data_IF_205666763103
#
_entry.id   IF_205666763103
#
_cell.length_a   1.000
_cell.length_b   1.000
_cell.length_c   1.000
_cell.angle_alpha   90.00
_cell.angle_beta   90.00
_cell.angle_gamma   90.00
#
_symmetry.space_group_name_H-M   'P 1'
#
loop_
_entity.id
_entity.type
_entity.pdbx_description
1 polymer ?
#
# COMPACT_ATOMS: atom_id res chain seq x y z
N UNK A 1 39.14 13.78 14.99
CA UNK A 1 39.56 14.24 13.71
C UNK A 1 38.68 15.31 13.70
N UNK A 2 39.21 17.02 13.14
CA UNK A 2 38.20 18.23 13.45
C UNK A 2 37.50 18.16 12.45
N UNK A 3 36.06 18.45 12.42
CA UNK A 3 35.44 18.92 11.28
C UNK A 3 34.64 20.21 11.45
N UNK A 4 34.60 20.92 10.35
CA UNK A 4 33.82 22.66 10.52
C UNK A 4 32.45 22.45 9.49
N UNK A 5 31.55 23.39 10.03
CA UNK A 5 30.36 23.48 10.07
C UNK A 5 30.04 23.48 8.89
N UNK A 6 29.17 22.92 8.01
CA UNK A 6 28.51 22.44 6.83
C UNK A 6 29.51 20.96 6.23
N UNK A 7 30.30 20.47 6.62
CA UNK A 7 31.23 19.24 6.12
C UNK A 7 30.69 18.00 6.47
N UNK A 8 30.73 17.18 5.85
CA UNK A 8 29.81 15.90 5.93
C UNK A 8 30.62 14.79 6.52
N UNK A 9 30.36 14.12 7.84
CA UNK A 9 31.31 13.00 8.38
C UNK A 9 30.68 11.67 6.86
N UNK A 10 29.66 11.51 6.66
CA UNK A 10 29.22 11.04 5.66
C UNK A 10 27.68 10.84 4.77
N UNK A 11 27.91 10.39 3.44
CA UNK A 11 26.34 10.34 3.74
C UNK A 11 25.55 9.08 3.41
N UNK A 12 24.59 9.00 3.24
CA UNK A 12 23.45 7.79 2.56
C UNK A 12 23.74 7.45 2.03
N UNK A 13 23.95 5.64 2.17
CA UNK A 13 24.68 5.26 0.74
C UNK A 13 25.90 4.53 0.92
N UNK A 14 26.90 5.67 1.59
CA UNK A 14 28.00 5.44 1.69
C UNK A 14 28.52 3.98 2.74
N UNK A 15 29.46 2.96 2.39
CA UNK A 15 29.99 2.27 3.30
C UNK A 15 31.26 3.03 3.90
N UNK A 16 30.86 2.43 5.40
CA UNK A 16 32.16 3.25 6.61
C UNK A 16 32.07 2.16 7.40
N UNK A 17 33.85 2.10 7.75
CA UNK A 17 33.81 0.60 8.41
C UNK A 17 34.66 1.37 9.64
N UNK A 18 34.11 2.06 10.14
CA UNK A 18 33.97 3.04 11.48
C UNK A 18 32.43 3.40 12.53
N UNK A 19 33.26 3.33 13.37
CA UNK A 19 32.58 4.33 15.06
C UNK A 19 32.74 5.74 15.10
N UNK A 20 32.22 6.15 15.41
CA UNK A 20 32.65 7.65 16.10
C UNK A 20 31.64 8.21 17.04
N UNK A 21 32.70 8.74 17.88
CA UNK A 21 32.63 9.19 18.75
C UNK A 21 32.41 10.62 19.01
N UNK A 22 31.35 11.47 19.18
CA UNK A 22 31.47 13.24 19.06
C UNK A 22 32.01 13.58 20.56
N UNK A 23 33.20 14.03 20.80
CA UNK A 23 34.02 14.72 21.61
C UNK A 23 33.69 16.31 21.72
N UNK A 24 33.22 16.99 20.94
CA UNK A 24 32.50 18.19 21.01
C UNK A 24 31.75 18.64 19.92
N UNK A 25 31.32 19.63 19.92
CA UNK A 25 30.16 19.92 18.28
C UNK A 25 29.10 19.54 18.91
N UNK A 26 28.45 19.81 17.36
CA UNK A 26 27.19 19.09 17.13
C UNK A 26 26.84 18.39 15.72
N UNK A 27 26.46 17.37 15.13
CA UNK A 27 26.43 17.12 13.85
C UNK A 27 24.67 16.57 14.14
N UNK A 28 24.54 16.52 12.50
CA UNK A 28 22.65 16.24 12.18
C UNK A 28 22.92 15.45 11.48
N UNK A 29 21.98 14.20 11.75
CA UNK A 29 21.99 13.09 10.59
C UNK A 29 20.36 13.16 10.17
N UNK A 30 20.66 13.19 8.33
CA UNK A 30 19.19 13.50 8.03
C UNK A 30 19.16 11.84 6.79
N UNK A 31 17.79 11.28 6.86
CA UNK A 31 17.82 10.05 5.54
C UNK A 31 16.86 10.35 4.80
N UNK A 32 16.79 10.02 3.73
CA UNK A 32 16.04 9.83 2.66
C UNK A 32 14.58 9.05 2.70
N UNK A 33 14.86 8.08 3.85
CA UNK A 33 13.99 7.10 4.03
C UNK A 33 13.34 6.99 5.65
N UNK A 34 13.70 8.43 6.60
CA UNK A 34 12.86 8.81 7.69
C UNK A 34 12.58 10.64 7.69
N UNK A 35 11.71 11.14 8.38
CA UNK A 35 11.25 12.40 8.34
C UNK A 35 12.31 12.45 9.57
N UNK A 36 12.35 11.31 10.38
CA UNK A 36 13.21 12.00 11.69
C UNK A 36 14.57 12.80 11.63
N UNK A 37 14.91 13.74 11.70
CA UNK A 37 15.95 14.54 12.52
C UNK A 37 17.03 13.94 12.93
N UNK A 38 18.21 13.53 13.22
CA UNK A 38 19.03 12.98 14.49
C UNK A 38 19.91 14.05 14.83
N UNK A 39 19.98 14.63 15.64
CA UNK A 39 21.03 15.32 16.63
C UNK A 39 21.94 14.81 17.38
N UNK A 40 23.09 14.85 16.89
CA UNK A 40 24.40 14.30 17.85
C UNK A 40 25.28 15.45 18.48
N UNK A 41 25.50 15.09 19.59
CA UNK A 41 26.34 16.43 20.83
C UNK A 41 27.17 15.00 21.33
N UNK A 42 27.70 16.38 22.34
CA UNK A 42 28.66 15.28 23.16
C UNK A 42 28.38 13.85 23.41
N UNK A 43 29.45 13.07 22.89
CA UNK A 43 28.86 11.54 23.84
C UNK A 43 28.57 10.37 23.15
N UNK A 44 27.66 11.55 21.89
CA UNK A 44 26.98 10.27 20.88
C UNK A 44 28.01 9.90 20.29
N UNK A 45 27.34 8.30 19.92
CA UNK A 45 27.64 7.51 18.76
C UNK A 45 27.15 7.70 17.50
N UNK A 46 27.87 7.35 16.39
CA UNK A 46 27.26 7.36 15.24
C UNK A 46 28.27 6.28 14.40
N UNK A 47 27.25 5.67 13.31
CA UNK A 47 28.29 4.29 12.79
C UNK A 47 28.27 2.83 13.24
N UNK A 48 27.61 3.12 14.42
CA UNK A 48 27.19 1.64 15.27
C UNK A 48 26.31 0.52 14.48
N UNK A 49 25.12 0.99 13.65
CA UNK A 49 24.75 -0.09 12.74
C UNK A 49 25.57 -0.29 11.48
N UNK A 50 26.83 0.38 11.07
CA UNK A 50 27.30 0.18 10.33
C UNK A 50 28.27 -0.51 10.39
N UNK A 51 28.76 -0.54 11.35
CA UNK A 51 29.94 -1.13 12.32
C UNK A 51 29.70 -2.92 12.56
N UNK A 52 28.50 -2.68 13.19
CA UNK A 52 27.61 -4.22 14.04
C UNK A 52 27.13 -5.17 12.91
N UNK A 53 26.44 -4.35 11.68
CA UNK A 53 25.56 -5.54 10.75
C UNK A 53 26.61 -4.75 9.12
N UNK A 54 27.65 -4.29 8.56
CA UNK A 54 28.08 -4.27 7.83
C UNK A 54 27.61 -3.93 6.86
N UNK A 55 26.47 -2.98 7.25
CA UNK A 55 25.49 -1.93 6.35
C UNK A 55 25.45 -0.82 5.80
N UNK A 56 25.51 -0.19 4.87
CA UNK A 56 25.78 0.69 4.16
C UNK A 56 25.12 2.24 5.18
N UNK A 57 25.41 3.12 4.98
CA UNK A 57 25.07 4.40 5.98
C UNK A 57 23.71 4.95 6.15
N UNK A 58 22.95 4.95 7.02
CA UNK A 58 21.16 4.73 6.83
C UNK A 58 20.82 6.46 6.35
N UNK A 59 21.78 7.02 6.78
CA UNK A 59 21.46 8.40 6.74
C UNK A 59 22.45 9.29 6.52
N UNK A 60 22.68 10.67 6.04
CA UNK A 60 23.44 11.91 5.53
C UNK A 60 24.02 12.60 7.41
N UNK A 61 25.22 12.54 7.52
CA UNK A 61 25.29 13.16 8.58
C UNK A 61 26.61 14.15 8.73
N UNK A 62 26.20 15.50 8.97
CA UNK A 62 26.61 17.20 8.62
C UNK A 62 26.86 17.58 9.75
N UNK A 63 28.18 18.09 9.86
CA UNK A 63 28.08 18.87 10.84
C UNK A 63 27.17 20.34 11.01
N UNK A 64 27.19 20.64 12.09
CA UNK A 64 26.27 22.47 12.60
C UNK A 64 26.96 22.97 12.99
N UNK A 65 27.52 22.59 13.68
CA UNK A 65 28.40 23.29 14.55
C UNK A 65 30.26 22.28 14.72
N UNK A 66 31.20 23.06 14.40
CA UNK A 66 32.68 22.50 14.75
C UNK A 66 33.21 21.74 15.43
N UNK A 67 33.18 20.35 14.94
CA UNK A 67 33.16 19.25 15.76
C UNK A 67 34.13 18.33 15.65
N UNK A 68 34.63 17.80 17.07
CA UNK A 68 35.73 17.04 17.42
C UNK A 68 35.01 16.00 17.61
N UNK A 69 35.99 14.78 16.45
CA UNK A 69 35.13 13.48 16.62
C UNK A 69 36.42 12.32 17.12
N UNK A 70 36.36 11.88 17.60
CA UNK A 70 37.21 10.14 17.36
C UNK A 70 36.37 9.78 16.55
N UNK A 71 37.08 8.58 15.93
CA UNK A 71 36.86 7.71 14.29
C UNK A 71 37.58 6.22 15.20
N UNK A 72 36.68 5.39 15.36
CA UNK A 72 37.23 4.00 15.93
C UNK A 72 37.48 3.00 14.47
N UNK A 73 38.22 2.70 14.13
CA UNK A 73 38.50 1.51 12.80
C UNK A 73 37.21 0.49 13.43
N UNK A 74 37.05 -0.23 12.40
CA UNK A 74 36.24 -1.35 13.01
C UNK A 74 37.40 -2.83 13.26
N UNK A 75 38.29 -2.90 12.97
CA UNK A 75 39.43 -3.73 13.68
C UNK A 75 39.78 -3.59 14.71
N UNK A 76 39.74 -2.36 15.27
CA UNK A 76 40.25 -1.71 16.34
C UNK A 76 38.72 -1.74 17.39
N UNK A 77 37.73 -1.73 17.03
CA UNK A 77 36.59 -2.31 17.98
C UNK A 77 36.49 -3.40 17.86
N UNK A 78 36.49 -4.50 17.18
CA UNK A 78 36.35 -5.81 17.14
C UNK A 78 37.51 -6.56 18.08
N UNK A 79 38.86 -5.65 18.05
CA UNK A 79 40.04 -5.80 19.02
C UNK A 79 39.61 -5.79 20.40
N UNK A 80 38.91 -5.21 20.51
CA UNK A 80 38.29 -4.52 22.08
C UNK A 80 37.07 -5.59 22.10
N UNK A 81 36.63 -5.62 21.81
CA UNK A 81 35.42 -6.59 21.71
C UNK A 81 35.69 -8.31 22.23
N UNK A 82 36.72 -8.86 21.22
CA UNK A 82 37.69 -10.12 21.53
C UNK A 82 38.35 -10.20 23.27
N UNK A 83 38.79 -9.48 23.05
CA UNK A 83 39.67 -9.31 25.21
C UNK A 83 38.15 -8.84 25.62
N UNK A 84 37.03 -8.77 25.73
CA UNK A 84 35.60 -8.74 26.71
C UNK A 84 34.55 -10.43 26.08
N UNK A 85 34.24 -10.47 27.41
CA UNK A 85 33.20 -11.07 27.73
C UNK A 85 32.31 -11.76 26.71
N UNK A 86 32.54 -13.13 25.86
CA UNK A 86 31.55 -13.29 24.44
C UNK A 86 30.50 -13.05 24.61
N UNK A 87 29.86 -12.68 25.89
CA UNK A 87 28.18 -12.32 26.02
C UNK A 87 28.45 -10.45 26.03
N UNK A 88 29.56 -9.72 25.86
CA UNK A 88 29.02 -8.56 25.47
C UNK A 88 28.36 -8.03 24.05
N UNK A 89 29.26 -8.82 23.06
CA UNK A 89 29.55 -8.86 21.79
C UNK A 89 27.62 -9.45 21.44
N UNK A 90 27.48 -10.50 21.67
CA UNK A 90 25.99 -11.31 21.80
C UNK A 90 25.17 -9.68 22.28
N UNK A 91 24.92 -9.28 23.54
CA UNK A 91 23.66 -8.75 23.68
C UNK A 91 24.03 -7.53 22.74
N UNK A 92 24.78 -6.72 22.50
CA UNK A 92 25.20 -5.78 21.74
C UNK A 92 24.85 -5.86 19.61
N UNK A 93 25.15 -6.94 19.49
CA UNK A 93 24.44 -7.89 18.52
C UNK A 93 22.46 -7.99 18.53
N UNK A 94 22.35 -7.86 19.62
CA UNK A 94 20.57 -8.44 19.96
C UNK A 94 20.14 -6.96 20.19
N UNK A 95 20.77 -5.76 20.60
CA UNK A 95 19.46 -4.65 20.50
C UNK A 95 20.02 -4.27 19.80
N UNK A 96 21.01 -3.85 19.00
CA UNK A 96 21.69 -3.63 17.56
C UNK A 96 19.82 -4.52 16.52
N UNK A 97 19.88 -5.09 16.03
CA UNK A 97 18.73 -5.77 15.74
C UNK A 97 17.39 -5.55 16.41
N UNK A 98 17.40 -5.38 17.54
CA UNK A 98 15.99 -4.85 18.41
C UNK A 98 15.91 -3.27 17.55
N UNK A 99 16.99 -2.39 17.60
CA UNK A 99 16.74 -0.62 16.99
C UNK A 99 16.21 -0.86 15.69
N UNK A 100 16.60 -1.53 14.95
CA UNK A 100 16.53 -1.96 13.46
C UNK A 100 14.71 -2.63 13.21
N UNK A 101 14.20 -3.57 13.92
CA UNK A 101 13.14 -3.84 13.77
C UNK A 101 11.59 -2.80 14.21
N UNK A 102 12.48 -1.86 15.06
CA UNK A 102 11.60 -0.68 15.92
C UNK A 102 11.55 0.27 14.40
N UNK A 103 12.63 0.87 14.06
CA UNK A 103 12.93 1.54 13.20
C UNK A 103 11.89 1.01 12.15
N UNK A 104 12.07 0.10 11.44
CA UNK A 104 11.39 -0.40 10.26
C UNK A 104 9.66 -0.26 10.72
N UNK A 105 9.11 -0.89 11.56
CA UNK A 105 8.04 -0.53 12.48
C UNK A 105 7.57 0.43 12.26
N UNK A 106 8.10 1.60 12.51
CA UNK A 106 7.60 3.18 12.75
C UNK A 106 7.65 3.65 11.02
N UNK A 107 8.18 3.24 10.29
CA UNK A 107 8.00 3.66 8.64
C UNK A 107 6.93 2.62 8.45
N UNK A 108 6.52 1.23 8.33
CA UNK A 108 5.50 0.73 8.09
C UNK A 108 3.99 1.59 8.67
N UNK A 109 4.25 1.52 9.84
CA UNK A 109 2.98 2.40 10.35
C UNK A 109 2.66 3.73 9.97
N UNK A 110 3.65 4.66 9.69
CA UNK A 110 3.62 6.26 8.81
C UNK A 110 2.89 5.36 7.62
N UNK A 111 3.15 4.54 6.85
CA UNK A 111 2.48 4.24 5.35
C UNK A 111 1.12 3.94 5.78
N UNK A 112 0.64 2.77 7.08
CA UNK A 112 -0.03 2.36 6.90
C UNK A 112 -1.34 3.69 7.68
N UNK A 113 -0.92 4.62 8.25
CA UNK A 113 -1.86 5.57 8.61
C UNK A 113 -2.29 6.32 7.75
N UNK A 114 -1.02 7.08 6.44
CA UNK A 114 -1.21 7.77 5.10
C UNK A 114 -1.59 7.70 4.24
N UNK A 115 -1.67 6.10 3.92
CA UNK A 115 -2.61 5.36 2.53
C UNK A 115 -3.89 5.76 3.01
N UNK A 116 -4.93 5.50 3.96
CA UNK A 116 -6.46 5.67 4.71
C UNK A 116 -6.76 7.81 3.94
N UNK A 117 -6.12 8.02 4.54
CA UNK A 117 -5.67 9.83 4.35
C UNK A 117 -5.45 10.38 2.93
N UNK A 118 -4.66 9.30 2.15
CA UNK A 118 -4.54 9.67 0.80
C UNK A 118 -5.66 9.50 0.01
N UNK A 119 -6.17 7.83 0.31
CA UNK A 119 -7.48 7.49 -0.53
C UNK A 119 -8.63 8.31 -0.10
N UNK A 120 -8.40 8.87 0.89
CA UNK A 120 -9.75 10.27 1.48
C UNK A 120 -9.64 10.57 0.57
N UNK A 121 -8.95 11.81 0.83
CA UNK A 121 -8.72 12.80 -0.03
C UNK A 121 -8.76 13.09 -1.54
N UNK A 122 -8.26 11.97 -2.22
CA UNK A 122 -8.30 11.23 -3.53
C UNK A 122 -9.75 11.16 -3.85
N UNK A 123 -10.34 10.38 -3.11
CA UNK A 123 -11.69 10.95 -3.72
C UNK A 123 -13.02 11.49 -3.12
N UNK A 124 -12.13 12.73 -2.24
CA UNK A 124 -12.54 13.75 -1.86
C UNK A 124 -12.89 14.73 -3.10
N UNK A 125 -11.69 14.70 -3.78
CA UNK A 125 -11.55 15.58 -4.81
C UNK A 125 -11.54 15.10 -5.77
N UNK A 126 -12.04 13.87 -6.47
CA UNK A 126 -12.75 13.06 -7.81
C UNK A 126 -14.43 13.07 -7.47
N UNK A 127 -15.06 13.21 -6.22
CA UNK A 127 -16.33 13.87 -5.70
C UNK A 127 -16.27 15.28 -6.42
N UNK A 128 -15.57 16.17 -6.66
CA UNK A 128 -15.86 17.62 -6.45
C UNK A 128 -14.97 18.11 -7.68
N UNK A 129 -14.31 17.42 -8.36
CA UNK A 129 -13.27 18.10 -9.75
C UNK A 129 -13.06 16.67 -10.77
N UNK A 130 -12.85 16.18 -11.79
CA UNK A 130 -12.69 15.96 -12.68
C UNK A 130 -10.86 15.90 -12.43
N UNK A 131 -10.64 17.07 -12.15
CA UNK A 131 -8.82 17.42 -12.04
C UNK A 131 -8.48 17.12 -10.88
N UNK A 132 -7.39 15.76 -10.98
CA UNK A 132 -6.74 15.99 -9.55
C UNK A 132 -5.24 17.03 -9.28
N UNK A 133 -4.93 17.92 -8.79
CA UNK A 133 -3.45 18.02 -8.44
C UNK A 133 -2.50 17.62 -7.77
N UNK A 134 -1.36 17.05 -8.47
CA UNK A 134 -0.53 16.07 -7.49
C UNK A 134 -0.13 17.39 -6.12
N UNK A 135 0.41 18.93 -6.65
CA UNK A 135 0.78 19.53 -5.11
C UNK A 135 -0.12 19.52 -4.39
N UNK A 136 -1.58 19.85 -4.77
CA UNK A 136 -2.71 19.99 -3.47
C UNK A 136 -2.87 18.46 -2.61
N UNK A 137 -2.67 17.71 -3.12
CA UNK A 137 -2.76 16.12 -2.56
C UNK A 137 -1.95 15.99 -1.60
N UNK A 138 -0.24 16.07 -2.38
CA UNK A 138 0.62 16.08 -1.43
C UNK A 138 0.50 16.79 -0.41
N UNK A 139 0.17 18.22 -0.20
CA UNK A 139 -0.21 19.08 0.68
C UNK A 139 -1.21 18.75 1.69
N UNK A 140 -1.84 18.61 1.41
CA UNK A 140 -3.66 17.79 1.92
C UNK A 140 -2.81 16.63 2.95
N UNK A 141 -2.38 16.02 2.19
CA UNK A 141 -1.94 14.31 3.77
C UNK A 141 -1.15 14.62 4.46
N UNK A 142 0.30 16.02 3.72
CA UNK A 142 1.18 16.33 4.78
C UNK A 142 0.41 16.84 5.70
N UNK A 143 -0.32 17.71 5.71
CA UNK A 143 -1.36 18.53 6.73
C UNK A 143 -1.92 17.51 7.75
N UNK A 144 -2.72 16.38 6.75
CA UNK A 144 -3.40 15.90 7.91
C UNK A 144 -3.02 14.78 8.75
N UNK A 145 -1.50 13.75 8.19
CA UNK A 145 -0.80 12.88 8.59
C UNK A 145 0.44 13.20 9.52
N UNK A 146 0.87 14.56 9.27
CA UNK A 146 2.27 14.71 9.30
C UNK A 146 2.95 14.07 9.05
N UNK A 147 3.29 13.56 7.69
CA UNK A 147 3.99 13.21 6.59
C UNK A 147 5.07 13.53 5.86
N UNK A 148 6.52 13.18 5.38
CA UNK A 148 6.94 14.02 4.21
C UNK A 148 6.51 13.84 2.93
N UNK A 149 6.63 14.71 2.26
CA UNK A 149 6.50 14.88 0.24
C UNK A 149 6.68 13.21 -0.15
N UNK A 150 7.94 12.40 0.79
CA UNK A 150 8.49 11.51 -0.35
C UNK A 150 7.74 10.20 -0.15
N UNK A 151 7.00 10.05 1.26
CA UNK A 151 6.38 8.94 1.89
C UNK A 151 4.72 9.29 1.15
N UNK A 152 4.00 10.03 0.74
CA UNK A 152 2.97 10.85 -0.14
C UNK A 152 3.35 10.42 -1.30
N UNK A 153 4.56 10.50 -2.22
CA UNK A 153 4.74 10.41 -3.59
C UNK A 153 5.12 8.38 -3.56
N UNK A 154 5.83 7.74 -2.41
CA UNK A 154 5.71 6.58 -2.38
C UNK A 154 4.75 5.71 -3.07
N UNK A 155 3.82 6.12 -1.88
CA UNK A 155 2.45 5.61 -2.27
C UNK A 155 1.70 6.08 -3.54
N UNK A 156 1.65 6.74 -3.62
CA UNK A 156 0.94 8.08 -5.48
C UNK A 156 1.92 6.48 -6.04
N UNK A 157 3.07 6.44 -6.29
CA UNK A 157 4.29 5.35 -7.41
C UNK A 157 3.76 3.82 -7.00
N UNK A 158 3.10 3.42 -5.72
CA UNK A 158 2.42 2.49 -5.26
C UNK A 158 1.32 2.14 -5.85
N UNK A 159 0.26 3.01 -5.94
CA UNK A 159 -1.04 3.00 -6.42
C UNK A 159 -0.56 2.84 -7.93
N UNK A 160 0.02 3.91 -8.33
CA UNK A 160 0.21 3.65 -9.48
C UNK A 160 0.58 2.34 -10.13
N UNK A 161 1.92 1.67 -9.73
CA UNK A 161 2.24 0.27 -9.82
C UNK A 161 0.85 -0.63 -9.92
N UNK A 162 -0.01 -0.61 -9.10
CA UNK A 162 -1.37 -1.20 -9.13
C UNK A 162 -2.22 -1.13 -10.49
N UNK A 163 -1.63 -0.16 -10.75
CA UNK A 163 -2.74 0.98 -12.25
C UNK A 163 -3.65 1.19 -11.93
N UNK A 164 -3.89 2.05 -10.31
CA UNK A 164 -5.20 2.65 -9.60
C UNK A 164 -4.97 4.10 -10.04
N UNK A 165 -4.08 4.50 -10.49
CA UNK A 165 -3.57 6.24 -10.97
C UNK A 165 -2.58 6.39 -11.91
N UNK A 166 -2.41 7.22 -12.40
CA UNK A 166 -1.39 7.37 -13.41
C UNK A 166 -0.67 9.04 -13.13
N UNK A 167 0.39 9.38 -12.70
CA UNK A 167 0.80 10.71 -12.72
C UNK A 167 1.59 11.45 -14.05
N UNK A 168 0.81 12.36 -14.43
CA UNK A 168 1.62 12.79 -15.33
C UNK A 168 1.90 14.59 -15.28
N UNK A 169 3.22 14.85 -14.78
CA UNK A 169 3.88 16.51 -14.36
C UNK A 169 2.99 16.34 -12.90
N UNK A 170 2.36 17.83 -13.08
CA UNK A 170 1.07 18.24 -11.92
C UNK A 170 0.09 17.45 -11.75
N UNK A 171 -0.34 16.40 -12.51
CA UNK A 171 -1.95 16.40 -12.49
C UNK A 171 -1.55 14.89 -12.40
N UNK A 172 -2.88 14.09 -11.64
CA UNK A 172 -3.60 12.49 -11.41
C UNK A 172 -4.40 12.21 -12.47
N UNK A 173 -4.48 10.95 -12.69
CA UNK A 173 -5.97 10.40 -13.81
C UNK A 173 -5.67 9.31 -13.52
N UNK A 174 -7.16 8.84 -13.38
CA UNK A 174 -8.15 7.82 -13.03
C UNK A 174 -8.16 7.06 -13.66
N UNK A 175 -8.17 5.58 -14.29
CA UNK A 175 -8.64 4.73 -15.65
C UNK A 175 -10.12 4.79 -14.87
N UNK A 176 -10.34 4.36 -14.06
CA UNK A 176 -11.28 4.30 -12.97
C UNK A 176 -11.68 4.67 -11.87
N UNK A 177 -12.14 5.99 -11.84
CA UNK A 177 -12.46 6.85 -10.46
C UNK A 177 -12.82 6.04 -9.13
N UNK A 178 -13.82 5.75 -9.14
CA UNK A 178 -14.85 4.54 -8.75
C UNK A 178 -14.19 4.07 -7.84
N UNK A 179 -13.11 3.59 -8.49
CA UNK A 179 -12.62 2.36 -7.64
C UNK A 179 -11.91 2.98 -6.41
N UNK A 180 -11.03 4.03 -6.13
CA UNK A 180 -10.34 4.58 -5.51
C UNK A 180 -11.39 4.39 -3.96
N UNK A 181 -12.57 5.18 -4.17
CA UNK A 181 -13.72 4.95 -3.33
C UNK A 181 -13.70 3.73 -2.45
N UNK A 182 -14.25 2.47 -3.78
CA UNK A 182 -14.26 1.43 -2.93
C UNK A 182 -12.80 0.50 -2.07
N UNK A 183 -11.65 0.87 -2.87
CA UNK A 183 -10.30 0.84 -1.80
C UNK A 183 -10.12 2.00 -0.67
N UNK A 184 -10.82 2.86 -0.40
CA UNK A 184 -10.84 3.77 0.57
C UNK A 184 -12.07 2.91 1.67
N UNK A 185 -12.84 2.45 1.24
CA UNK A 185 -13.94 1.57 1.59
C UNK A 185 -13.68 0.26 2.42
N UNK A 186 -13.08 -0.19 1.41
CA UNK A 186 -12.77 -1.63 1.68
C UNK A 186 -11.09 -1.70 2.76
N UNK A 187 -10.64 -0.57 2.94
CA UNK A 187 -9.56 -0.20 3.51
C UNK A 187 -9.70 0.15 5.07
N UNK A 188 -10.90 1.00 5.37
CA UNK A 188 -11.68 1.20 6.51
C UNK A 188 -12.73 0.32 7.39
N UNK A 189 -13.06 -0.33 6.39
CA UNK A 189 -13.96 -1.71 6.96
C UNK A 189 -13.20 -2.72 7.13
N UNK A 190 -12.21 -3.01 6.87
CA UNK A 190 -10.94 -3.96 7.54
C UNK A 190 -9.92 -3.32 8.68
N UNK A 191 -10.20 -2.13 8.54
CA UNK A 191 -9.24 -1.36 10.06
C UNK A 191 -10.21 -1.06 11.38
N UNK A 192 -11.81 -1.42 10.95
CA UNK A 192 -12.61 -0.61 11.57
C UNK A 192 -13.60 -1.84 12.36
N UNK A 193 -13.69 -2.91 11.25
CA UNK A 193 -14.02 -4.60 11.84
C UNK A 193 -13.68 -5.64 12.10
N UNK A 194 -12.01 -5.25 11.85
CA UNK A 194 -11.41 -6.30 11.69
C UNK A 194 -11.69 -7.54 11.11
N UNK A 195 -12.53 -7.57 9.64
CA UNK A 195 -12.67 -8.76 8.81
C UNK A 195 -12.55 -8.09 7.05
N UNK A 196 -12.67 -9.23 6.62
CA UNK A 196 -12.92 -9.17 5.35
C UNK A 196 -13.71 -8.03 4.92
N UNK A 197 -13.72 -7.52 3.90
CA UNK A 197 -14.30 -6.41 3.64
C UNK A 197 -15.85 -7.23 2.24
N UNK A 198 -16.96 -6.77 2.65
CA UNK A 198 -18.37 -6.80 1.68
C UNK A 198 -17.39 -7.32 -0.06
N UNK A 199 -16.39 -6.09 -0.03
CA UNK A 199 -15.98 -5.61 -1.59
C UNK A 199 -14.99 -6.94 -1.88
N UNK A 200 -14.67 -7.67 -1.29
CA UNK A 200 -13.63 -8.62 -1.58
C UNK A 200 -14.43 -9.94 -2.01
N UNK A 201 -14.34 -10.25 -3.23
CA UNK A 201 -14.71 -11.24 -3.68
C UNK A 201 -14.08 -12.29 -4.07
N UNK A 202 -14.58 -13.69 -3.80
CA UNK A 202 -13.64 -14.68 -3.77
C UNK A 202 -13.63 -15.04 -5.42
N UNK A 203 -12.62 -16.15 -5.75
CA UNK A 203 -12.12 -16.54 -6.77
C UNK A 203 -13.37 -16.75 -7.77
N UNK A 204 -14.07 -17.44 -7.34
CA UNK A 204 -15.71 -18.25 -7.71
C UNK A 204 -16.52 -16.97 -7.77
N UNK A 205 -16.77 -15.91 -7.40
CA UNK A 205 -17.52 -15.24 -7.41
C UNK A 205 -17.10 -13.92 -8.45
N UNK A 206 -15.49 -13.77 -8.71
CA UNK A 206 -15.14 -12.97 -9.75
C UNK A 206 -14.97 -14.12 -10.93
N UNK A 207 -15.09 -15.17 -10.89
CA UNK A 207 -15.08 -15.68 -12.72
C UNK A 207 -16.19 -15.78 -12.70
N UNK A 208 -17.62 -15.94 -11.66
CA UNK A 208 -18.80 -15.75 -12.41
C UNK A 208 -19.32 -14.49 -13.23
N UNK A 209 -18.89 -13.23 -12.50
CA UNK A 209 -19.12 -11.60 -12.54
C UNK A 209 -18.27 -11.88 -14.08
N UNK A 210 -16.95 -12.15 -14.37
CA UNK A 210 -15.70 -12.59 -15.38
C UNK A 210 -16.96 -13.03 -16.59
N UNK A 211 -17.33 -14.26 -16.37
CA UNK A 211 -18.66 -14.77 -17.30
C UNK A 211 -19.76 -13.81 -17.79
N UNK A 212 -20.40 -12.91 -16.84
CA UNK A 212 -21.57 -12.56 -16.76
C UNK A 212 -21.15 -10.86 -17.55
N UNK A 213 -19.88 -10.85 -17.30
CA UNK A 213 -19.50 -9.49 -18.31
C UNK A 213 -19.11 -9.86 -19.61
N UNK A 214 -18.73 -11.15 -20.67
CA UNK A 214 -18.14 -11.60 -21.34
C UNK A 214 -19.57 -11.58 -22.14
N UNK A 215 -21.16 -12.05 -21.06
CA UNK A 215 -21.95 -12.28 -21.95
C UNK A 215 -22.69 -11.23 -22.61
N UNK A 216 -22.14 -9.76 -21.62
CA UNK A 216 -23.16 -8.17 -21.98
C UNK A 216 -22.18 -7.60 -22.76
N UNK A 217 -20.83 -7.49 -23.12
CA UNK A 217 -20.09 -7.69 -24.59
C UNK A 217 -20.24 -8.13 -25.56
N UNK A 218 -20.52 -9.44 -25.24
CA UNK A 218 -20.60 -9.89 -26.79
C UNK A 218 -21.68 -10.14 -27.45
N UNK A 219 -22.89 -9.87 -26.59
CA UNK A 219 -24.84 -9.96 -26.66
C UNK A 219 -25.57 -8.64 -26.37
N UNK A 220 -25.33 -7.70 -25.73
CA UNK A 220 -26.39 -7.19 -24.84
C UNK A 220 -26.12 -5.84 -24.80
N UNK A 221 -26.27 -4.51 -25.32
CA UNK A 221 -26.90 -3.03 -24.87
C UNK A 221 -26.83 -2.86 -23.42
N UNK A 222 -26.40 -1.99 -22.65
CA UNK A 222 -26.72 -1.54 -21.55
C UNK A 222 -28.08 -0.82 -21.51
N UNK A 223 -29.05 -1.08 -21.01
CA UNK A 223 -30.13 0.05 -20.64
C UNK A 223 -29.63 1.31 -20.10
N UNK A 224 -30.61 2.29 -20.86
CA UNK A 224 -30.50 3.63 -20.49
C UNK A 224 -29.74 4.17 -19.08
N UNK A 225 -29.81 2.81 -17.77
CA UNK A 225 -29.26 3.32 -16.77
C UNK A 225 -28.28 2.58 -16.46
N UNK A 226 -27.04 1.76 -17.19
CA UNK A 226 -26.42 1.24 -17.42
C UNK A 226 -26.92 -0.32 -16.77
N UNK A 227 -28.26 -0.41 -16.90
CA UNK A 227 -28.29 -2.02 -15.99
C UNK A 227 -28.35 -2.62 -17.32
N UNK A 228 -28.27 -4.18 -17.37
CA UNK A 228 -28.07 -4.94 -18.41
C UNK A 228 -28.98 -6.32 -18.17
N UNK A 229 -29.79 -6.61 -18.95
CA UNK A 229 -30.71 -7.88 -19.10
C UNK A 229 -29.96 -8.92 -19.57
N UNK A 230 -29.88 -10.71 -18.69
CA UNK A 230 -28.67 -11.61 -19.04
C UNK A 230 -29.79 -12.52 -19.27
N UNK A 231 -29.95 -13.65 -20.18
CA UNK A 231 -30.57 -14.56 -19.96
C UNK A 231 -29.42 -15.78 -19.39
N UNK A 232 -30.21 -16.17 -18.60
CA UNK A 232 -29.87 -17.69 -18.09
C UNK A 232 -29.22 -18.76 -18.67
N UNK A 233 -29.79 -18.47 -20.12
CA UNK A 233 -28.77 -19.93 -21.10
C UNK A 233 -27.95 -19.55 -21.78
N UNK A 234 -27.77 -17.70 -21.74
CA UNK A 234 -26.27 -17.14 -22.21
C UNK A 234 -25.16 -17.47 -21.24
N UNK A 235 -25.35 -17.06 -19.89
CA UNK A 235 -24.45 -17.55 -18.97
C UNK A 235 -24.44 -18.76 -18.85
N UNK A 236 -25.19 -19.90 -18.52
CA UNK A 236 -24.63 -20.85 -18.40
C UNK A 236 -24.04 -21.73 -20.08
N UNK A 237 -24.06 -21.14 -21.30
CA UNK A 237 -23.70 -21.56 -22.35
C UNK A 237 -21.79 -20.68 -22.34
N UNK A 238 -21.69 -19.65 -22.51
CA UNK A 238 -20.92 -18.79 -21.60
C UNK A 238 -19.91 -19.43 -20.69
N UNK A 239 -20.11 -19.63 -19.52
CA UNK A 239 -19.85 -20.44 -18.31
C UNK A 239 -18.91 -21.84 -18.55
N UNK A 240 -19.95 -22.63 -20.07
CA UNK A 240 -19.37 -23.79 -20.60
C UNK A 240 -18.29 -23.41 -21.01
N UNK A 241 -17.67 -22.21 -21.79
CA UNK A 241 -17.00 -22.59 -22.70
C UNK A 241 -15.81 -21.66 -22.32
N UNK A 242 -15.82 -20.55 -20.96
CA UNK A 242 -14.37 -20.27 -20.40
C UNK A 242 -14.38 -20.57 -19.18
N UNK A 243 -15.09 -21.57 -18.57
CA UNK A 243 -14.94 -21.96 -17.40
C UNK A 243 -14.74 -23.46 -17.32
N UNK A 244 -14.30 -23.95 -18.50
CA UNK A 244 -13.68 -25.22 -18.94
C UNK A 244 -14.72 -26.17 -18.79
N UNK A 245 -15.77 -26.07 -18.45
CA UNK A 245 -16.86 -27.25 -17.84
C UNK A 245 -17.76 -26.93 -16.72
N UNK A 246 -17.26 -26.35 -15.73
CA UNK A 246 -18.22 -25.76 -15.13
C UNK A 246 -19.57 -25.19 -15.06
N UNK A 247 -20.15 -25.79 -14.23
CA UNK A 247 -21.09 -25.54 -14.33
C UNK A 247 -22.08 -24.22 -12.69
N UNK A 248 -22.71 -23.03 -13.16
CA UNK A 248 -22.69 -22.23 -12.57
C UNK A 248 -24.44 -22.43 -12.04
N UNK A 249 -23.97 -22.75 -10.39
CA UNK A 249 -25.62 -22.88 -9.42
C UNK A 249 -26.23 -21.86 -8.93
N UNK A 250 -27.15 -22.30 -8.66
CA UNK A 250 -28.25 -21.09 -8.05
C UNK A 250 -27.46 -20.73 -6.84
N UNK A 251 -26.61 -21.77 -6.16
CA UNK A 251 -26.09 -21.42 -4.23
C UNK A 251 -24.45 -21.06 -4.89
N UNK A 252 -24.20 -21.12 -6.04
CA UNK A 252 -22.92 -20.22 -6.40
C UNK A 252 -23.04 -18.44 -6.82
N UNK A 253 -24.26 -17.99 -7.43
CA UNK A 253 -24.95 -16.92 -7.58
C UNK A 253 -25.62 -15.98 -6.08
N UNK A 254 -25.58 -17.10 -5.32
CA UNK A 254 -26.27 -16.48 -3.83
C UNK A 254 -25.65 -15.27 -3.58
N UNK A 255 -24.43 -14.82 -3.57
CA UNK A 255 -23.47 -14.22 -2.41
C UNK A 255 -23.72 -13.02 -3.44
N UNK A 256 -23.57 -12.85 -4.80
CA UNK A 256 -23.90 -11.97 -5.88
C UNK A 256 -24.78 -11.38 -5.58
N UNK A 257 -25.92 -12.35 -5.55
CA UNK A 257 -27.15 -11.41 -5.24
C UNK A 257 -27.49 -11.22 -3.80
N UNK A 258 -26.78 -11.33 -2.79
CA UNK A 258 -26.75 -10.57 -1.62
C UNK A 258 -26.07 -9.22 -1.28
N UNK A 259 -24.92 -9.15 -2.45
CA UNK A 259 -24.44 -8.55 -2.45
C UNK A 259 -25.11 -7.27 -3.19
N UNK A 260 -25.95 -7.38 -3.90
CA UNK A 260 -27.20 -6.60 -4.70
C UNK A 260 -25.93 -6.34 -6.36
N UNK A 261 -25.24 -7.23 -6.96
CA UNK A 261 -24.56 -6.98 -7.88
C UNK A 261 -25.52 -7.57 -9.09
N UNK A 262 -26.13 -8.76 -8.94
CA UNK A 262 -27.29 -9.20 -9.63
C UNK A 262 -28.35 -9.40 -8.91
N UNK A 263 -29.46 -8.94 -9.75
CA UNK A 263 -31.01 -9.37 -9.35
C UNK A 263 -31.48 -10.35 -10.42
N UNK A 264 -32.26 -11.33 -9.67
CA UNK A 264 -32.83 -12.10 -10.99
C UNK A 264 -33.70 -11.70 -10.92
N UNK A 265 -34.93 -12.01 -11.96
CA UNK A 265 -36.06 -12.01 -12.59
C UNK A 265 -37.04 -12.05 -11.51
N UNK A 266 -37.15 -13.00 -10.49
CA UNK A 266 -38.16 -13.08 -9.58
C UNK A 266 -37.74 -12.81 -8.20
N UNK A 267 -39.05 -12.28 -7.60
CA UNK A 267 -38.77 -11.97 -6.12
C UNK A 267 -37.64 -12.31 -5.59
N UNK A 268 -37.01 -11.75 -4.75
CA UNK A 268 -35.83 -12.28 -3.74
C UNK A 268 -36.06 -12.96 -2.56
N UNK A 269 -37.59 -12.25 -2.21
CA UNK A 269 -38.49 -13.17 -0.90
C UNK A 269 -38.88 -14.60 -1.29
N UNK A 270 -39.03 -14.74 -2.85
CA UNK A 270 -39.16 -15.97 -3.53
C UNK A 270 -37.79 -16.52 -4.23
N UNK A 271 -36.97 -16.12 -3.93
CA UNK A 271 -35.11 -17.09 -4.13
C UNK A 271 -35.05 -18.12 -3.21
N UNK A 272 -35.04 -19.26 -4.12
CA UNK A 272 -34.50 -20.68 -3.31
C UNK A 272 -33.19 -20.92 -3.79
N UNK A 273 -31.87 -20.84 -2.88
CA UNK A 273 -30.67 -21.60 -3.63
C UNK A 273 -30.53 -22.69 -3.69
N UNK A 274 -31.86 -23.02 -3.75
CA UNK A 274 -31.52 -25.22 -4.08
C UNK A 274 -32.25 -25.18 -5.91
N UNK A 275 -32.78 -24.57 -5.79
CA UNK A 275 -33.66 -24.75 -7.40
C UNK A 275 -32.39 -24.30 -8.40
N UNK A 276 -32.97 -25.32 -9.91
CA UNK A 276 -31.81 -25.44 -11.07
C UNK A 276 -32.07 -23.84 -11.12
N UNK A 277 -30.51 -23.24 -11.95
CA UNK A 277 -30.27 -22.28 -12.09
C UNK A 277 -31.26 -22.05 -13.44
N UNK A 278 -31.75 -22.55 -14.13
CA UNK A 278 -33.27 -22.36 -15.06
C UNK A 278 -34.32 -21.96 -14.63
N UNK A 279 -34.71 -22.02 -13.38
CA UNK A 279 -35.93 -21.79 -12.55
C UNK A 279 -36.01 -20.04 -13.05
N UNK A 280 -34.94 -19.80 -13.18
CA UNK A 280 -35.01 -17.92 -13.43
C UNK A 280 -34.79 -17.84 -14.85
N UNK A 281 -35.55 -16.97 -15.64
CA UNK A 281 -35.63 -16.94 -16.92
C UNK A 281 -34.05 -15.56 -17.09
N UNK A 282 -33.80 -14.78 -16.58
CA UNK A 282 -32.77 -13.58 -16.50
C UNK A 282 -32.72 -13.22 -15.10
N UNK A 283 -31.59 -12.51 -15.40
CA UNK A 283 -30.87 -12.08 -14.38
C UNK A 283 -30.67 -9.90 -14.66
N UNK A 284 -30.68 -9.29 -13.69
CA UNK A 284 -30.38 -7.49 -14.08
C UNK A 284 -29.04 -7.62 -13.56
N UNK A 285 -28.47 -7.14 -13.89
CA UNK A 285 -26.80 -6.63 -13.58
C UNK A 285 -26.57 -4.84 -13.78
N UNK A 286 -25.83 -4.47 -12.79
CA UNK A 286 -25.19 -3.07 -13.36
C UNK A 286 -24.05 -3.30 -13.71
N UNK A 287 -23.66 -3.17 -14.93
CA UNK A 287 -22.26 -3.15 -15.65
C UNK A 287 -21.47 -2.68 -15.08
N UNK A 288 -21.40 -1.18 -14.40
CA UNK A 288 -20.72 -0.26 -14.04
C UNK A 288 -20.21 -0.83 -13.11
N UNK A 289 -21.05 -0.76 -11.97
CA UNK A 289 -20.94 -1.65 -10.82
C UNK A 289 -20.21 -2.85 -10.87
N UNK A 290 -20.56 -3.79 -11.54
CA UNK A 290 -19.71 -5.15 -11.61
C UNK A 290 -17.99 -4.97 -12.35
N UNK A 291 -18.02 -4.10 -13.15
CA UNK A 291 -16.62 -3.48 -13.49
C UNK A 291 -15.64 -2.70 -12.91
N UNK A 292 -16.25 -2.11 -11.52
CA UNK A 292 -15.61 -1.30 -10.37
C UNK A 292 -14.98 -2.50 -9.31
N UNK A 293 -15.85 -3.34 -9.31
CA UNK A 293 -15.84 -4.62 -7.96
C UNK A 293 -15.01 -5.53 -8.83
N UNK A 294 -14.70 -6.00 -9.92
CA UNK A 294 -13.86 -6.47 -10.45
C UNK A 294 -12.44 -5.85 -10.76
N UNK A 295 -12.20 -4.81 -10.72
CA UNK A 295 -11.21 -3.56 -11.37
C UNK A 295 -10.68 -3.73 -9.46
N UNK A 296 -11.10 -3.04 -8.52
CA UNK A 296 -10.84 -3.68 -7.25
C UNK A 296 -10.37 -4.60 -6.99
N UNK A 297 -10.73 -5.89 -6.96
CA UNK A 297 -10.44 -7.03 -6.79
C UNK A 297 -9.17 -7.39 -7.63
N UNK A 298 -8.72 -6.81 -8.70
CA UNK A 298 -8.02 -6.57 -9.78
C UNK A 298 -6.48 -6.50 -8.15
N UNK A 299 -6.87 -5.64 -7.92
CA UNK A 299 -5.58 -4.72 -7.05
C UNK A 299 -5.03 -5.31 -6.12
N UNK A 300 -6.34 -6.68 -5.59
CA UNK A 300 -5.43 -7.24 -4.39
C UNK A 300 -5.16 -8.50 -5.31
N UNK A 301 -5.42 -9.15 -6.19
CA UNK A 301 -4.54 -10.20 -6.74
C UNK A 301 -2.95 -9.98 -7.91
N UNK A 302 -2.52 -8.71 -7.78
CA UNK A 302 -1.61 -8.31 -8.09
C UNK A 302 -0.48 -8.08 -7.13
#
# INVERSE_FOLDING_TARGET
MNLFEGQYLYKEGESKDSLYIVKDGTLKGTSTHSSQESIYGHGSLIGEFNLLESTPCKETVQVVEEAAIQEIPQETFRAILDEEPGWLSSILTFLTGRFHIAEETNQKNIRIRALPALLYILKSHLEKSQKVFLPAIVKEVQVLVNVKKEDVLDLLNALGSLDVLKVHGDEIFFDTPRVVGLLYETIQYRATKKKISPNILSMTEQMILSTIMKVVRDNHEPLSNGICIISTKAIKTTAKKSMHGMTITMLAMQPLIQRGLIKPSIPVESYDPTQPLDAIGFFYCDFEKIMDMLELNRIFTK
#
